data_IF_342722707233
#
_entry.id   IF_342722707233
#
_cell.length_a   1.000
_cell.length_b   1.000
_cell.length_c   1.000
_cell.angle_alpha   90.00
_cell.angle_beta   90.00
_cell.angle_gamma   90.00
#
_symmetry.space_group_name_H-M   'P 1'
#
loop_
_entity.id
_entity.type
_entity.pdbx_description
1 polymer ?
#
# COMPACT_ATOMS: atom_id res chain seq x y z
N UNK A 1 7.12 -10.26 2.18
CA UNK A 1 6.85 -8.38 2.23
C UNK A 1 5.12 -8.89 1.89
N UNK A 2 4.78 -9.32 1.24
CA UNK A 2 3.33 -9.78 1.45
C UNK A 2 2.73 -10.38 2.45
N UNK A 3 2.79 -11.41 3.22
CA UNK A 3 2.46 -11.75 4.55
C UNK A 3 2.80 -10.77 5.66
N UNK A 4 4.17 -10.18 5.42
CA UNK A 4 3.89 -9.33 6.94
C UNK A 4 2.58 -7.96 6.90
N UNK A 5 2.54 -7.25 5.39
CA UNK A 5 1.29 -6.45 4.78
C UNK A 5 0.08 -7.15 5.49
N UNK A 6 -0.06 -8.36 5.49
CA UNK A 6 -0.98 -9.22 5.54
C UNK A 6 -1.29 -8.96 7.70
N UNK A 7 -0.60 -9.65 7.72
CA UNK A 7 -0.74 -9.53 9.64
C UNK A 7 -0.02 -8.12 10.71
N UNK A 8 0.29 -6.82 9.59
CA UNK A 8 0.08 -5.45 9.96
C UNK A 8 -1.76 -5.32 10.09
N UNK A 9 -2.61 -5.70 8.53
CA UNK A 9 -3.51 -6.11 8.56
C UNK A 9 -4.69 -6.69 9.45
N UNK A 10 -3.66 -7.72 9.67
CA UNK A 10 -4.70 -8.44 11.17
C UNK A 10 -5.03 -7.97 12.45
N UNK A 11 -3.62 -7.72 12.56
CA UNK A 11 -2.92 -6.88 13.50
C UNK A 11 -4.22 -5.53 14.09
N UNK A 12 -3.93 -4.74 13.24
CA UNK A 12 -4.63 -3.47 13.24
C UNK A 12 -6.06 -3.89 12.72
N UNK A 13 -6.65 -5.07 12.14
CA UNK A 13 -8.06 -5.38 12.57
C UNK A 13 -8.39 -6.18 14.00
N UNK A 14 -7.51 -6.68 14.69
CA UNK A 14 -7.47 -6.98 16.00
C UNK A 14 -7.80 -5.66 17.04
N UNK A 15 -6.74 -4.98 16.65
CA UNK A 15 -6.75 -3.32 17.56
C UNK A 15 -7.85 -2.41 17.62
N UNK A 16 -8.54 -2.24 16.36
CA UNK A 16 -9.15 -1.16 15.96
C UNK A 16 -10.50 -1.81 16.00
N UNK A 17 -10.62 -3.07 15.95
CA UNK A 17 -12.26 -4.07 15.52
C UNK A 17 -12.91 -3.75 14.14
N UNK A 18 -11.92 -2.83 13.01
CA UNK A 18 -12.07 -1.98 12.13
C UNK A 18 -12.66 -3.48 11.28
N UNK A 19 -13.23 -3.17 9.94
CA UNK A 19 -13.60 -4.70 9.22
C UNK A 19 -12.05 -4.85 8.09
N UNK A 20 -11.46 -6.35 8.30
CA UNK A 20 -10.41 -6.46 7.66
C UNK A 20 -10.50 -6.08 6.10
N UNK A 21 -11.46 -6.42 5.71
CA UNK A 21 -11.60 -6.05 4.14
C UNK A 21 -11.63 -4.78 4.23
N UNK A 22 -12.05 -3.90 4.57
CA UNK A 22 -12.12 -2.20 4.74
C UNK A 22 -9.99 -2.00 5.02
N UNK A 23 -9.81 -2.46 5.76
CA UNK A 23 -8.00 -2.44 5.96
C UNK A 23 -7.41 -2.56 4.42
N UNK A 24 -7.98 -3.68 3.93
CA UNK A 24 -6.99 -4.61 3.13
C UNK A 24 -7.31 -3.41 1.99
N UNK A 25 -8.24 -3.18 1.56
CA UNK A 25 -9.09 -1.85 0.67
C UNK A 25 -8.07 -0.65 0.78
N UNK A 26 -8.27 -0.19 1.72
CA UNK A 26 -7.60 1.19 2.35
C UNK A 26 -6.18 0.84 1.77
N UNK A 27 -5.47 0.17 2.39
CA UNK A 27 -4.11 -0.46 2.20
C UNK A 27 -3.85 -0.73 0.64
N UNK A 28 -4.84 -1.27 -0.21
CA UNK A 28 -4.88 -1.49 -1.76
C UNK A 28 -4.55 -0.24 -1.96
N UNK A 29 -5.43 0.98 -1.80
CA UNK A 29 -5.74 2.40 -2.14
C UNK A 29 -4.48 3.04 -2.05
N UNK A 30 -3.94 3.03 -0.68
CA UNK A 30 -2.61 3.93 -0.42
C UNK A 30 -1.24 3.23 -1.80
N UNK A 31 -1.27 2.10 -1.59
CA UNK A 31 -0.21 1.29 -2.89
C UNK A 31 -0.33 1.88 -4.65
N UNK A 32 -1.42 1.69 -4.87
CA UNK A 32 -2.02 1.80 -6.28
C UNK A 32 -2.06 3.67 -6.24
N UNK A 33 -2.67 4.68 -5.43
CA UNK A 33 -2.03 5.82 -5.76
C UNK A 33 -0.96 6.28 -5.46
N UNK A 34 0.22 6.11 -4.79
CA UNK A 34 1.90 5.98 -4.98
C UNK A 34 2.16 5.10 -6.44
N UNK A 35 1.72 4.10 -6.59
CA UNK A 35 2.23 3.22 -8.36
C UNK A 35 1.49 4.40 -8.99
N UNK A 36 0.51 5.02 -9.12
CA UNK A 36 -0.05 5.80 -10.09
C UNK A 36 1.36 7.42 -10.41
N UNK A 37 1.61 8.02 -9.17
CA UNK A 37 2.13 9.00 -9.03
C UNK A 37 3.39 8.65 -9.65
N UNK A 38 3.75 7.48 -8.78
CA UNK A 38 5.53 7.06 -9.28
C UNK A 38 5.62 6.59 -10.72
N UNK A 39 4.61 6.70 -11.68
CA UNK A 39 4.11 6.42 -13.36
C UNK A 39 4.23 7.41 -14.17
N UNK A 40 3.81 8.37 -12.76
CA UNK A 40 3.81 10.02 -13.47
C UNK A 40 4.56 10.87 -13.11
N UNK A 41 5.54 10.53 -11.91
CA UNK A 41 6.71 11.48 -11.79
C UNK A 41 7.24 12.42 -12.19
N UNK A 42 7.54 12.44 -13.88
CA UNK A 42 7.96 13.38 -14.25
C UNK A 42 7.00 14.27 -14.59
N UNK A 43 5.97 14.31 -14.50
CA UNK A 43 4.75 15.60 -14.71
C UNK A 43 3.98 15.53 -13.55
N UNK A 44 4.64 15.51 -12.23
CA UNK A 44 3.86 15.78 -11.15
C UNK A 44 4.99 16.40 -9.99
N UNK A 45 4.39 17.14 -8.94
CA UNK A 45 5.67 17.80 -8.02
C UNK A 45 6.00 16.37 -7.02
N UNK A 46 6.89 16.31 -6.82
CA UNK A 46 7.66 15.37 -5.98
C UNK A 46 7.20 15.23 -4.17
N UNK A 47 6.54 16.89 -4.02
CA UNK A 47 5.91 16.36 -3.09
C UNK A 47 4.99 15.84 -2.51
N UNK A 48 4.25 15.48 -3.93
CA UNK A 48 3.08 14.85 -4.07
C UNK A 48 3.11 13.15 -3.90
N UNK A 49 3.87 12.72 -4.84
CA UNK A 49 4.93 11.42 -4.22
C UNK A 49 4.77 11.28 -2.65
N UNK A 50 5.76 12.04 -2.33
CA UNK A 50 6.68 12.30 -1.03
C UNK A 50 5.12 12.21 -0.08
N UNK A 51 3.78 12.72 -0.20
CA UNK A 51 2.83 12.81 0.81
C UNK A 51 2.42 11.75 0.27
N UNK A 52 2.06 10.85 -0.83
CA UNK A 52 1.84 9.69 -0.90
C UNK A 52 2.28 8.39 -0.20
N UNK A 53 4.16 8.66 0.05
CA UNK A 53 4.77 7.61 0.28
C UNK A 53 4.46 7.63 1.99
N UNK A 54 4.32 9.10 2.09
CA UNK A 54 4.25 9.10 3.85
C UNK A 54 2.85 8.75 4.78
N UNK A 55 2.24 8.07 3.65
CA UNK A 55 0.76 7.93 4.49
C UNK A 55 0.88 6.53 4.58
N UNK A 56 1.73 5.63 3.97
CA UNK A 56 1.85 4.38 4.02
C UNK A 56 2.70 3.69 5.59
N UNK A 57 2.11 2.54 5.59
CA UNK A 57 2.53 1.91 6.79
C UNK A 57 3.73 1.32 6.16
N UNK A 58 4.98 1.21 7.48
CA UNK A 58 6.20 0.45 7.33
C UNK A 58 6.53 -0.29 6.19
N UNK A 59 6.09 -1.46 6.59
CA UNK A 59 5.47 -2.76 5.35
C UNK A 59 5.02 -2.04 4.04
N UNK A 60 4.00 -1.55 3.81
CA UNK A 60 3.56 -0.77 2.32
C UNK A 60 4.96 0.44 1.82
N UNK A 61 5.61 1.25 2.48
CA UNK A 61 7.05 1.53 1.99
C UNK A 61 7.62 0.88 1.79
N UNK A 62 8.43 -0.59 2.48
CA UNK A 62 9.44 -1.35 1.89
C UNK A 62 8.78 -2.17 0.66
N UNK A 63 7.80 -1.96 0.67
CA UNK A 63 6.95 -3.01 -0.92
C UNK A 63 7.14 -2.07 -1.94
N UNK A 64 6.97 -0.85 -1.75
CA UNK A 64 7.51 0.45 -2.80
C UNK A 64 8.74 0.36 -3.17
N UNK A 65 9.85 0.57 -1.78
CA UNK A 65 11.05 0.52 -2.21
C UNK A 65 11.82 -0.15 -3.06
N UNK A 66 11.40 -1.74 -2.70
CA UNK A 66 11.33 -3.06 -4.00
C UNK A 66 10.85 -2.58 -4.91
N UNK A 67 10.07 -1.89 -5.29
CA UNK A 67 9.94 -1.35 -6.75
C UNK A 67 8.76 -1.23 -7.48
N UNK A 68 8.11 -0.82 -8.76
CA UNK A 68 7.28 -1.42 -9.23
C UNK A 68 6.39 -3.04 -9.84
N UNK A 69 7.27 -3.47 -9.67
CA UNK A 69 6.86 -4.96 -9.85
C UNK A 69 6.29 -5.90 -8.52
N UNK A 70 7.07 -5.15 -7.62
CA UNK A 70 6.44 -5.61 -5.96
C UNK A 70 5.31 -5.11 -5.64
N UNK A 71 4.98 -3.62 -5.51
CA UNK A 71 4.06 -2.95 -5.75
C UNK A 71 2.92 -3.39 -6.46
N UNK A 72 3.06 -3.82 -7.73
CA UNK A 72 2.08 -4.57 -8.69
C UNK A 72 1.86 -5.70 -8.07
N UNK A 73 2.42 -6.74 -7.96
CA UNK A 73 1.88 -8.06 -7.60
C UNK A 73 1.09 -7.91 -5.83
N UNK A 74 1.84 -6.66 -4.68
CA UNK A 74 0.94 -6.42 -3.42
C UNK A 74 -0.42 -6.57 -4.30
N UNK A 75 -0.62 -5.23 -4.43
CA UNK A 75 -1.95 -5.05 -4.89
C UNK A 75 -3.12 -6.27 -5.89
N UNK A 76 -2.55 -6.95 -6.61
CA UNK A 76 -3.25 -7.81 -7.10
C UNK A 76 -3.48 -8.53 -5.97
N UNK A 77 -2.66 -8.87 -5.07
CA UNK A 77 -2.45 -10.33 -3.78
C UNK A 77 -3.48 -9.61 -3.14
N UNK A 78 -3.17 -8.41 -2.51
CA UNK A 78 -4.56 -7.68 -2.03
C UNK A 78 -6.41 -7.86 -2.84
N UNK A 79 -6.20 -7.98 -3.38
CA UNK A 79 -7.21 -8.07 -4.62
C UNK A 79 -7.87 -8.69 -4.03
N UNK A 80 -7.05 -10.09 -4.53
CA UNK A 80 -7.39 -11.52 -4.40
C UNK A 80 -8.15 -11.60 -3.01
N UNK A 81 -7.53 -10.94 -2.03
CA UNK A 81 -7.99 -11.56 -0.18
C UNK A 81 -8.70 -10.35 -0.23
N UNK A 82 -9.75 -9.66 -0.92
CA UNK A 82 -11.14 -9.55 -0.69
C UNK A 82 -12.25 -9.80 -1.17
#
# INVERSE_FOLDING_TARGET
MLDQLLNEIDEKHRASKENVVTLTRQSQHRLMSYKELYLHREAIAESELLLAYESMSDTEKQIADMGLSELTYAIEALDRAC
#
